data_IF_557005043819
#
_entry.id   IF_557005043819
#
_cell.length_a   1.000
_cell.length_b   1.000
_cell.length_c   1.000
_cell.angle_alpha   90.00
_cell.angle_beta   90.00
_cell.angle_gamma   90.00
#
_symmetry.space_group_name_H-M   'P 1'
#
loop_
_entity.id
_entity.type
_entity.pdbx_description
1 polymer ?
#
# COMPACT_ATOMS: atom_id res chain seq x y z
N UNK A 1 1.10 4.46 -29.69
CA UNK A 1 -0.32 4.06 -29.34
C UNK A 1 -0.44 5.88 -29.01
N UNK A 2 -1.79 6.03 -29.90
CA UNK A 2 -2.30 7.33 -29.42
C UNK A 2 -3.34 7.06 -28.16
N UNK A 3 -3.36 8.30 -27.25
CA UNK A 3 -4.35 8.38 -26.57
C UNK A 3 -5.37 9.20 -26.57
N UNK A 4 -6.39 8.47 -25.94
CA UNK A 4 -7.78 9.44 -25.93
C UNK A 4 -7.55 10.63 -25.53
N UNK A 5 -8.85 11.55 -24.83
CA UNK A 5 -9.35 12.47 -24.04
C UNK A 5 -8.65 12.56 -22.57
N UNK A 6 -9.45 11.24 -22.24
CA UNK A 6 -9.04 10.48 -20.99
C UNK A 6 -7.32 10.29 -19.98
N UNK A 7 -6.36 10.35 -22.10
CA UNK A 7 -5.18 9.59 -21.54
C UNK A 7 -5.24 8.04 -21.65
N UNK A 8 -6.20 7.03 -21.60
CA UNK A 8 -6.02 6.16 -22.31
C UNK A 8 -5.24 5.76 -23.46
N UNK A 9 -4.86 4.80 -23.74
CA UNK A 9 -4.82 4.49 -24.46
C UNK A 9 -5.64 3.37 -26.25
N UNK A 10 -5.34 3.82 -27.23
CA UNK A 10 -6.04 3.22 -27.96
C UNK A 10 -5.89 1.90 -29.07
N UNK A 11 -6.58 0.96 -28.76
CA UNK A 11 -6.16 -0.34 -29.23
C UNK A 11 -5.79 -0.08 -30.76
N UNK A 12 -4.91 -0.70 -31.17
CA UNK A 12 -4.53 -0.88 -32.79
C UNK A 12 -4.09 0.59 -33.10
N UNK A 13 -3.67 1.34 -32.32
CA UNK A 13 -3.14 2.37 -32.85
C UNK A 13 -1.60 2.78 -32.49
N UNK A 14 -1.26 1.46 -32.41
CA UNK A 14 0.20 1.91 -32.04
C UNK A 14 1.54 1.82 -33.55
N UNK A 15 2.08 2.88 -33.52
CA UNK A 15 2.76 2.98 -34.62
C UNK A 15 4.32 2.84 -34.13
N UNK A 16 4.89 2.60 -35.51
CA UNK A 16 6.73 2.25 -34.62
C UNK A 16 7.53 3.66 -34.98
N UNK A 17 8.11 4.76 -33.69
CA UNK A 17 8.40 5.26 -33.73
C UNK A 17 9.93 5.65 -33.82
N UNK A 18 10.91 6.72 -33.80
CA UNK A 18 12.12 6.18 -34.01
C UNK A 18 12.65 6.38 -32.28
N UNK A 19 13.42 5.07 -32.17
CA UNK A 19 13.79 5.06 -30.56
C UNK A 19 14.45 6.47 -30.00
N UNK A 20 14.30 6.33 -28.80
CA UNK A 20 14.23 7.22 -28.04
C UNK A 20 15.27 6.60 -26.87
N UNK A 21 17.04 6.34 -26.91
CA UNK A 21 17.70 5.58 -26.12
C UNK A 21 18.15 6.86 -24.57
N UNK A 22 17.70 6.26 -23.66
CA UNK A 22 17.74 6.81 -22.34
C UNK A 22 19.68 6.30 -22.34
N UNK A 23 20.34 8.01 -21.83
CA UNK A 23 21.58 7.83 -21.61
C UNK A 23 21.80 7.88 -20.20
N UNK A 24 23.15 8.00 -19.43
CA UNK A 24 23.66 7.82 -18.44
C UNK A 24 22.90 9.43 -17.48
N UNK A 25 22.51 10.28 -18.49
CA UNK A 25 22.16 11.18 -17.37
C UNK A 25 20.77 11.41 -17.39
N UNK A 26 20.05 10.71 -18.55
CA UNK A 26 18.69 10.54 -18.31
C UNK A 26 18.72 9.52 -16.83
N UNK A 27 19.18 8.56 -16.55
CA UNK A 27 19.63 7.57 -15.60
C UNK A 27 19.69 8.08 -14.41
N UNK A 28 20.47 8.93 -14.03
CA UNK A 28 21.23 10.09 -13.37
C UNK A 28 19.63 10.88 -12.59
N UNK A 29 18.77 11.45 -13.53
CA UNK A 29 17.82 12.03 -13.51
C UNK A 29 16.91 11.87 -13.09
N UNK A 30 16.30 10.38 -13.14
CA UNK A 30 15.31 9.44 -13.33
C UNK A 30 14.74 9.75 -11.49
N UNK A 31 15.71 9.33 -10.79
CA UNK A 31 15.28 9.84 -9.53
C UNK A 31 14.30 10.83 -8.97
N UNK A 32 15.18 12.46 -9.51
CA UNK A 32 14.61 13.55 -9.77
C UNK A 32 13.36 14.13 -10.48
N UNK A 33 13.54 13.92 -11.43
CA UNK A 33 12.10 13.47 -12.47
C UNK A 33 11.12 13.28 -11.58
N UNK A 34 11.32 11.43 -10.92
CA UNK A 34 10.31 11.09 -10.43
C UNK A 34 9.54 11.45 -9.33
N UNK A 35 11.01 11.96 -8.22
CA UNK A 35 10.14 12.84 -7.25
C UNK A 35 9.29 14.11 -7.60
N UNK A 36 9.53 15.14 -8.43
CA UNK A 36 9.15 16.66 -8.78
C UNK A 36 7.98 16.11 -9.94
N UNK A 37 7.66 15.08 -10.55
CA UNK A 37 6.92 14.19 -11.36
C UNK A 37 7.36 15.01 -12.78
N UNK A 38 7.19 13.72 -13.97
CA UNK A 38 7.34 13.92 -15.12
C UNK A 38 6.26 13.47 -16.06
N UNK A 39 5.61 13.71 -16.83
CA UNK A 39 4.45 13.41 -17.56
C UNK A 39 4.94 12.19 -18.74
N UNK A 40 3.85 10.94 -18.13
CA UNK A 40 2.93 10.81 -17.83
C UNK A 40 3.48 10.14 -16.24
N UNK A 41 4.46 10.37 -15.57
CA UNK A 41 4.67 10.06 -14.41
C UNK A 41 4.31 11.10 -12.98
N UNK A 42 3.33 10.48 -12.13
CA UNK A 42 3.50 11.07 -11.31
C UNK A 42 3.88 11.76 -9.97
N UNK A 43 4.16 12.94 -9.32
CA UNK A 43 5.30 13.51 -8.69
C UNK A 43 5.45 12.38 -7.62
N UNK A 44 6.02 11.76 -6.84
CA UNK A 44 7.04 11.22 -5.79
C UNK A 44 6.38 12.00 -4.53
N UNK A 45 7.05 13.31 -4.71
CA UNK A 45 7.35 14.11 -3.82
C UNK A 45 5.83 14.00 -2.30
N UNK A 46 4.75 13.50 -2.97
CA UNK A 46 3.51 14.07 -2.24
C UNK A 46 3.65 12.61 -0.87
N UNK A 47 4.07 11.58 -1.47
CA UNK A 47 3.72 10.54 -0.45
C UNK A 47 5.56 10.61 0.27
N UNK A 48 6.30 11.09 -0.33
CA UNK A 48 7.40 11.55 0.56
C UNK A 48 7.30 12.46 1.66
N UNK A 49 6.24 13.64 1.16
CA UNK A 49 6.47 14.84 2.17
C UNK A 49 5.81 13.66 3.39
N UNK A 50 4.44 13.41 2.59
CA UNK A 50 3.47 12.22 4.08
C UNK A 50 4.33 11.54 5.13
N UNK A 51 5.21 10.71 4.65
CA UNK A 51 5.85 9.93 5.29
C UNK A 51 6.89 10.56 5.83
N UNK A 52 7.12 11.57 5.79
CA UNK A 52 7.79 12.58 6.84
C UNK A 52 7.43 13.41 7.65
N UNK A 53 5.89 13.62 7.41
CA UNK A 53 5.12 13.79 8.39
C UNK A 53 4.79 13.35 9.64
N UNK A 54 4.39 11.79 9.25
CA UNK A 54 3.90 10.72 10.00
C UNK A 54 5.37 10.47 10.88
N UNK A 55 6.73 10.89 10.37
CA UNK A 55 7.82 10.51 11.38
C UNK A 55 7.50 11.83 12.01
N UNK A 56 7.65 13.27 11.69
CA UNK A 56 7.79 14.35 12.81
C UNK A 56 6.84 13.68 13.81
N UNK A 57 5.38 13.47 13.33
CA UNK A 57 4.51 13.08 14.63
C UNK A 57 4.96 12.05 15.27
N UNK A 58 5.14 10.96 14.98
CA UNK A 58 5.58 9.53 16.18
C UNK A 58 7.02 10.04 16.69
N UNK A 59 7.56 11.17 16.19
CA UNK A 59 8.50 11.70 17.29
C UNK A 59 8.34 12.08 18.56
N UNK A 60 7.09 13.44 17.83
CA UNK A 60 6.58 13.98 18.99
C UNK A 60 6.09 13.06 19.86
N UNK A 61 4.96 12.32 19.51
CA UNK A 61 4.57 11.29 20.52
C UNK A 61 5.52 10.25 21.37
N UNK A 62 6.69 9.91 20.40
CA UNK A 62 7.72 8.88 21.32
C UNK A 62 8.11 10.06 22.73
N UNK A 63 8.31 11.35 22.14
CA UNK A 63 8.75 12.39 23.20
C UNK A 63 7.75 12.31 24.83
N UNK A 64 6.77 11.91 24.23
CA UNK A 64 5.87 11.57 25.41
C UNK A 64 5.71 10.04 26.09
N UNK A 65 6.53 9.73 26.07
CA UNK A 65 6.47 7.75 26.44
C UNK A 65 5.20 7.16 26.26
N UNK A 66 4.53 7.59 25.63
CA UNK A 66 3.19 6.89 25.44
C UNK A 66 2.88 5.28 24.80
N UNK A 67 3.70 5.50 23.68
CA UNK A 67 3.87 4.29 22.94
C UNK A 67 4.84 3.27 23.60
N UNK A 68 5.60 3.35 24.29
CA UNK A 68 6.26 2.42 25.65
C UNK A 68 5.00 1.83 26.10
N UNK A 69 4.54 3.29 27.56
CA UNK A 69 3.47 2.24 28.36
C UNK A 69 2.62 1.98 27.22
N UNK A 70 2.23 2.16 26.03
CA UNK A 70 1.20 1.45 25.28
C UNK A 70 1.39 -0.02 25.02
N UNK A 71 2.40 -0.39 24.58
CA UNK A 71 2.99 -1.20 24.10
C UNK A 71 3.20 -2.39 25.39
N UNK A 72 3.57 -1.76 26.43
CA UNK A 72 3.67 -2.53 28.04
C UNK A 72 2.41 -3.19 28.10
N UNK A 73 1.42 -2.46 27.72
CA UNK A 73 -0.51 -2.56 27.96
C UNK A 73 -0.76 -4.00 26.96
N UNK A 74 -0.22 -3.48 25.69
CA UNK A 74 -0.63 -4.96 24.79
C UNK A 74 -0.19 -6.11 25.30
N UNK A 75 1.37 -6.03 25.62
CA UNK A 75 2.01 -7.32 25.52
C UNK A 75 1.48 -7.69 26.99
N UNK A 76 1.42 -7.46 28.14
CA UNK A 76 0.18 -8.03 29.52
C UNK A 76 -1.11 -8.51 29.14
N UNK A 77 -1.64 -7.39 28.07
CA UNK A 77 -3.19 -7.85 27.72
C UNK A 77 -2.86 -9.52 27.01
N UNK A 78 -2.09 -9.37 25.93
CA UNK A 78 -2.46 -10.87 25.08
C UNK A 78 -1.45 -11.91 25.56
N UNK A 79 -1.02 -11.80 27.05
CA UNK A 79 0.06 -12.59 27.59
C UNK A 79 -0.41 -14.25 27.17
N UNK A 80 0.38 -15.08 26.13
CA UNK A 80 -0.32 -16.41 26.06
C UNK A 80 -1.51 -16.57 25.34
N UNK A 81 -1.68 -15.29 24.43
CA UNK A 81 -2.67 -15.07 23.32
C UNK A 81 -1.91 -14.53 22.24
N UNK A 82 -0.83 -14.06 21.92
CA UNK A 82 -0.05 -13.11 21.69
C UNK A 82 -0.42 -13.16 19.93
N UNK A 83 -0.55 -14.39 18.74
CA UNK A 83 -0.60 -15.30 17.76
C UNK A 83 -2.46 -14.71 17.38
N UNK A 84 -3.21 -14.26 18.25
CA UNK A 84 -4.67 -13.74 18.17
C UNK A 84 -4.00 -12.23 17.07
N UNK A 85 -3.18 -11.32 17.62
CA UNK A 85 -3.25 -10.24 17.48
C UNK A 85 -2.93 -10.90 15.19
N UNK A 86 -2.24 -11.81 15.28
CA UNK A 86 -1.94 -12.00 13.52
C UNK A 86 -3.48 -12.11 12.88
N UNK A 87 -4.41 -13.03 13.83
CA UNK A 87 -5.36 -13.49 12.76
C UNK A 87 -6.51 -12.36 13.10
N UNK A 88 -6.36 -11.19 14.07
CA UNK A 88 -7.20 -9.86 13.73
C UNK A 88 -6.55 -8.73 12.88
N UNK A 89 -5.48 -8.78 12.92
CA UNK A 89 -4.58 -7.66 12.18
C UNK A 89 -4.16 -7.84 10.65
N UNK A 90 -4.33 -8.81 10.55
CA UNK A 90 -3.74 -9.42 9.09
C UNK A 90 -5.36 -9.38 8.20
N UNK A 91 -6.62 -9.57 8.48
CA UNK A 91 -7.57 -9.37 7.70
C UNK A 91 -8.07 -8.43 8.22
N UNK A 92 -7.78 -7.28 8.87
CA UNK A 92 -8.07 -5.82 8.50
C UNK A 92 -7.09 -4.73 8.17
N UNK A 93 -6.36 -4.89 7.87
CA UNK A 93 -4.80 -4.45 6.51
C UNK A 93 -5.29 -4.83 5.42
N UNK A 94 -5.95 -6.47 5.02
CA UNK A 94 -6.14 -6.70 4.15
C UNK A 94 -7.85 -6.53 3.76
N UNK A 95 -8.47 -5.62 4.39
CA UNK A 95 -9.67 -5.28 4.30
C UNK A 95 -9.31 -3.83 3.76
N UNK A 96 -8.40 -2.89 4.18
CA UNK A 96 -7.95 -1.71 3.87
C UNK A 96 -7.73 -2.12 2.76
N UNK A 97 -6.55 -2.83 2.20
CA UNK A 97 -6.42 -2.99 0.70
C UNK A 97 -7.42 -3.46 -0.19
N UNK A 98 -8.49 -4.63 0.37
CA UNK A 98 -9.50 -4.59 -1.13
C UNK A 98 -10.50 -3.70 -1.24
N UNK A 99 -10.80 -2.81 -0.37
CA UNK A 99 -11.76 -1.78 -0.11
C UNK A 99 -11.27 0.14 -0.89
N UNK A 100 -9.93 0.56 -0.30
CA UNK A 100 -9.60 1.72 -0.95
C UNK A 100 -8.21 1.67 -1.38
N UNK A 101 -7.54 0.68 -1.29
CA UNK A 101 -6.18 0.35 -1.63
C UNK A 101 -4.88 0.78 -1.17
N UNK A 102 -5.25 0.22 0.30
CA UNK A 102 -4.06 0.54 1.58
C UNK A 102 -2.72 0.28 0.87
N UNK A 103 -1.96 1.40 0.43
CA UNK A 103 -0.29 0.80 0.51
C UNK A 103 0.66 1.66 0.97
N UNK A 104 0.84 2.55 0.20
CA UNK A 104 1.45 3.66 1.01
C UNK A 104 1.70 4.31 2.35
N UNK A 105 0.33 4.04 2.50
CA UNK A 105 -0.67 4.75 3.75
C UNK A 105 -0.07 3.91 5.29
N UNK A 106 0.28 2.69 4.85
CA UNK A 106 1.19 1.61 5.78
C UNK A 106 2.41 2.30 6.31
N UNK A 107 2.82 2.97 5.57
CA UNK A 107 4.19 3.25 6.28
C UNK A 107 4.06 3.75 7.84
N UNK A 108 2.76 4.61 8.21
CA UNK A 108 2.51 4.74 9.22
C UNK A 108 2.46 3.51 10.41
N UNK A 109 2.39 2.20 10.02
CA UNK A 109 2.13 1.87 11.00
C UNK A 109 3.13 0.73 11.83
N UNK A 110 4.20 0.80 10.60
CA UNK A 110 5.77 -0.29 10.89
C UNK A 110 6.52 0.27 12.23
N UNK A 111 6.23 1.68 12.65
CA UNK A 111 7.67 1.65 13.62
C UNK A 111 6.47 1.72 14.82
N UNK A 112 4.99 1.69 14.78
CA UNK A 112 4.11 1.10 16.09
C UNK A 112 3.74 -0.76 15.92
N UNK A 113 3.78 -1.38 14.86
CA UNK A 113 3.77 -2.38 15.13
C UNK A 113 4.42 -3.71 15.04
N UNK A 114 5.63 -2.86 14.44
CA UNK A 114 6.80 -4.07 14.85
C UNK A 114 7.80 -4.58 16.24
N UNK A 115 7.30 -3.11 16.57
CA UNK A 115 8.05 -3.40 18.21
C UNK A 115 7.21 -3.91 19.18
N UNK A 116 6.01 -3.81 19.21
CA UNK A 116 5.04 -4.77 19.69
C UNK A 116 4.77 -6.28 18.94
N UNK A 117 5.37 -6.74 17.82
CA UNK A 117 5.26 -8.01 17.82
C UNK A 117 6.69 -8.33 18.13
N UNK A 118 7.76 -8.02 18.04
CA UNK A 118 9.17 -8.00 19.00
C UNK A 118 8.90 -8.32 19.99
N UNK A 119 7.92 -7.40 20.76
CA UNK A 119 8.06 -7.58 22.57
C UNK A 119 6.91 -8.60 23.01
N UNK A 120 6.17 -9.10 21.90
CA UNK A 120 5.40 -10.24 22.36
C UNK A 120 5.98 -11.79 21.79
N UNK A 121 7.00 -11.49 21.31
CA UNK A 121 8.37 -12.84 21.54
C UNK A 121 8.38 -13.21 19.90
N UNK A 122 7.77 -12.37 19.25
CA UNK A 122 7.94 -12.47 17.24
C UNK A 122 9.13 -11.73 16.75
N UNK A 123 9.52 -11.88 15.51
CA UNK A 123 10.47 -11.34 15.34
C UNK A 123 10.16 -9.86 14.12
N UNK A 124 10.91 -8.57 13.55
CA UNK A 124 10.77 -8.05 12.67
C UNK A 124 10.24 -8.27 11.45
N UNK A 125 10.50 -9.30 10.89
CA UNK A 125 9.72 -9.74 9.91
C UNK A 125 8.05 -9.85 9.89
N UNK A 126 7.74 -10.74 10.90
CA UNK A 126 6.33 -10.94 11.40
C UNK A 126 5.35 -10.12 11.01
N UNK A 127 6.12 -8.69 11.87
CA UNK A 127 5.72 -7.44 12.01
C UNK A 127 5.01 -6.90 10.86
N UNK A 128 6.29 -6.87 10.01
CA UNK A 128 6.74 -6.29 8.43
C UNK A 128 5.54 -7.22 7.83
N UNK A 129 5.34 -9.05 7.70
CA UNK A 129 4.80 -9.14 7.04
C UNK A 129 2.92 -9.02 7.44
N UNK A 130 2.71 -9.07 8.70
CA UNK A 130 1.17 -8.68 8.94
C UNK A 130 0.65 -7.50 8.45
N UNK A 131 1.72 -6.61 8.34
CA UNK A 131 0.88 -4.92 7.74
C UNK A 131 1.73 -5.04 5.57
N UNK A 132 2.38 -5.47 5.39
CA UNK A 132 2.60 -5.69 4.03
C UNK A 132 1.89 -6.90 3.14
N UNK A 133 2.26 -7.85 3.78
CA UNK A 133 1.38 -8.91 3.36
C UNK A 133 -0.18 -8.91 3.39
N UNK A 134 -0.92 -8.65 4.36
CA UNK A 134 -1.92 -8.10 5.00
C UNK A 134 -2.44 -7.09 3.79
N UNK A 135 -2.35 -6.04 3.77
CA UNK A 135 -2.59 -4.81 3.12
C UNK A 135 -2.52 -5.35 1.03
N UNK A 136 -1.19 -5.75 1.06
CA UNK A 136 -1.18 -6.12 -0.63
C UNK A 136 -1.67 -7.32 -0.97
N UNK A 137 -2.33 -8.07 0.20
CA UNK A 137 -3.10 -9.69 -0.16
C UNK A 137 -4.66 -8.61 -0.26
N UNK A 138 -5.47 -7.58 -0.17
CA UNK A 138 -6.09 -6.83 -0.19
C UNK A 138 -5.96 -6.07 -1.56
N UNK A 139 -5.46 -5.34 -2.28
CA UNK A 139 -5.11 -4.82 -3.08
C UNK A 139 -5.11 -5.76 -4.21
N UNK A 140 -4.24 -7.02 -4.07
CA UNK A 140 -4.17 -8.28 -5.05
C UNK A 140 -5.97 -8.56 -5.29
N UNK A 141 -6.79 -9.24 -3.84
CA UNK A 141 -7.62 -9.49 -4.09
C UNK A 141 -8.93 -7.90 -4.03
N UNK A 142 -8.36 -7.33 -4.76
CA UNK A 142 -9.57 -5.47 -4.96
C UNK A 142 -10.82 -5.85 -5.48
N UNK A 143 -11.72 -5.25 -4.41
CA UNK A 143 -12.98 -5.10 -4.32
C UNK A 143 -13.17 -4.02 -5.53
N UNK A 144 -13.42 -3.09 -4.51
CA UNK A 144 -13.60 -1.61 -4.60
C UNK A 144 -12.01 -0.79 -4.85
N UNK A 145 -11.25 -1.62 -4.73
CA UNK A 145 -10.09 -0.25 -4.92
C UNK A 145 -10.02 0.71 -6.24
N UNK A 146 -9.85 2.06 -5.45
CA UNK A 146 -10.32 3.21 -6.33
C UNK A 146 -8.71 3.23 -7.50
N UNK A 147 -7.46 3.00 -6.97
CA UNK A 147 -6.81 2.75 -7.74
C UNK A 147 -6.22 1.64 -8.53
N UNK A 148 -7.22 0.47 -8.16
CA UNK A 148 -6.39 -0.98 -9.54
C UNK A 148 -8.06 -0.89 -9.80
N UNK A 149 -8.92 -1.03 -9.37
CA UNK A 149 -10.50 -1.46 -10.04
C UNK A 149 -11.12 -0.57 -10.54
N UNK A 150 -11.14 0.66 -10.02
CA UNK A 150 -12.43 1.73 -10.80
C UNK A 150 -11.28 2.21 -11.76
N UNK A 151 -10.30 2.64 -11.76
CA UNK A 151 -9.65 3.06 -12.56
C UNK A 151 -9.84 1.78 -13.88
N UNK A 152 -9.29 0.52 -13.63
CA UNK A 152 -9.34 -0.48 -14.68
C UNK A 152 -10.36 -0.83 -15.51
N UNK A 153 -11.64 -0.69 -13.95
CA UNK A 153 -13.21 -1.17 -14.62
C UNK A 153 -13.32 0.21 -15.95
N UNK A 154 -13.02 1.22 -15.63
CA UNK A 154 -13.48 3.00 -15.90
C UNK A 154 -12.85 3.02 -17.57
N UNK A 155 -11.67 2.42 -17.83
CA UNK A 155 -11.05 2.33 -18.72
C UNK A 155 -11.54 1.11 -19.58
N UNK A 156 -12.07 0.21 -19.28
CA UNK A 156 -12.36 -0.81 -19.75
C UNK A 156 -13.91 -0.86 -20.33
N UNK A 157 -14.53 0.10 -20.11
CA UNK A 157 -16.12 0.74 -20.28
C UNK A 157 -17.24 -0.18 -19.32
N UNK A 158 -16.93 -0.62 -18.40
CA UNK A 158 -17.55 -1.66 -17.13
C UNK A 158 -17.76 -0.83 -16.23
N UNK A 159 -18.86 -1.27 -15.33
CA UNK A 159 -18.67 -0.76 -14.09
C UNK A 159 -17.97 -1.56 -13.19
N UNK A 160 -17.86 -0.94 -11.91
CA UNK A 160 -16.63 -1.21 -11.00
C UNK A 160 -17.00 -2.42 -10.28
N UNK A 161 -18.62 -2.87 -10.12
CA UNK A 161 -19.17 -3.98 -9.56
C UNK A 161 -18.97 -5.38 -10.23
N UNK A 162 -18.62 -5.07 -11.67
CA UNK A 162 -18.63 -6.11 -12.44
C UNK A 162 -17.35 -7.07 -12.23
N UNK A 163 -17.85 -8.44 -11.94
CA UNK A 163 -17.01 -9.28 -11.35
C UNK A 163 -16.41 -9.33 -9.55
N UNK A 164 -17.47 -8.51 -9.07
CA UNK A 164 -17.37 -8.19 -7.59
C UNK A 164 -17.39 -9.60 -6.53
N UNK A 165 -18.15 -10.37 -6.84
CA UNK A 165 -17.92 -11.65 -6.08
C UNK A 165 -16.89 -12.66 -6.31
N UNK A 166 -16.37 -12.79 -7.79
CA UNK A 166 -15.53 -13.31 -7.86
C UNK A 166 -14.11 -12.64 -6.85
N UNK A 167 -13.95 -10.96 -6.79
CA UNK A 167 -13.03 -10.74 -6.37
C UNK A 167 -13.09 -10.43 -4.21
N UNK A 168 -14.16 -10.76 -4.46
CA UNK A 168 -14.78 -11.81 -2.78
C UNK A 168 -14.17 -12.65 -2.48
N UNK A 169 -14.52 -13.40 -3.22
CA UNK A 169 -14.14 -15.29 -3.14
C UNK A 169 -11.90 -15.09 -3.01
N UNK A 170 -11.74 -14.38 -3.79
CA UNK A 170 -10.30 -13.81 -4.09
C UNK A 170 -9.91 -13.60 -2.94
N UNK A 171 -10.06 -12.12 -2.43
CA UNK A 171 -10.32 -11.69 -1.18
C UNK A 171 -10.17 -12.97 0.41
N UNK A 172 -11.33 -13.30 0.59
CA UNK A 172 -11.64 -14.23 1.48
C UNK A 172 -10.51 -15.60 0.97
N UNK A 173 -9.79 -16.32 0.30
CA UNK A 173 -9.09 -17.10 -0.02
C UNK A 173 -7.60 -16.78 0.18
N UNK A 174 -7.31 -15.52 -0.42
CA UNK A 174 -5.78 -15.12 -0.14
C UNK A 174 -5.52 -14.83 1.01
N UNK A 175 -6.46 -14.11 1.98
CA UNK A 175 -6.23 -13.01 2.87
C UNK A 175 -6.42 -14.46 3.95
N UNK A 176 -6.89 -16.03 4.17
CA UNK A 176 -7.10 -16.92 5.00
C UNK A 176 -5.74 -18.12 4.44
N UNK A 177 -4.97 -17.89 3.22
CA UNK A 177 -4.13 -18.88 3.23
C UNK A 177 -2.71 -17.88 4.22
N UNK A 178 -2.52 -16.44 3.52
CA UNK A 178 -1.44 -15.45 4.04
C UNK A 178 -1.41 -15.82 5.55
N UNK A 179 -2.45 -15.43 5.76
CA UNK A 179 -3.20 -15.24 7.28
C UNK A 179 -2.30 -16.28 8.08
N UNK A 180 -2.67 -17.19 7.81
CA UNK A 180 -2.70 -19.00 8.40
C UNK A 180 -0.67 -19.26 7.85
N UNK A 181 -0.20 -18.64 6.71
CA UNK A 181 1.15 -18.77 6.40
C UNK A 181 2.31 -18.12 7.45
N UNK A 182 1.61 -16.79 7.91
CA UNK A 182 2.04 -16.04 8.72
C UNK A 182 2.17 -16.33 10.15
N UNK A 183 0.60 -16.99 10.62
CA UNK A 183 0.45 -17.68 11.72
C UNK A 183 1.67 -18.87 11.43
N UNK A 184 1.67 -20.06 11.23
CA UNK A 184 2.60 -21.05 11.02
C UNK A 184 4.20 -20.36 11.18
N UNK A 185 4.97 -19.39 10.55
CA UNK A 185 5.94 -19.16 10.86
C UNK A 185 6.06 -18.46 12.15
N UNK A 186 5.23 -17.58 12.31
CA UNK A 186 5.21 -16.80 14.36
C UNK A 186 4.92 -17.88 14.77
N UNK A 187 4.46 -19.02 14.65
CA UNK A 187 4.46 -20.28 15.91
C UNK A 187 5.44 -20.72 15.83
N UNK A 188 6.55 -21.11 14.65
CA UNK A 188 7.55 -21.51 14.75
C UNK A 188 9.07 -20.58 15.41
N UNK A 189 8.73 -19.52 15.27
CA UNK A 189 9.92 -18.23 15.70
C UNK A 189 9.63 -18.34 17.14
N UNK A 190 8.06 -18.12 17.38
CA UNK A 190 8.06 -17.94 19.13
C UNK A 190 8.45 -19.18 19.81
N UNK A 191 8.67 -20.33 19.60
CA UNK A 191 8.60 -21.46 20.03
C UNK A 191 10.66 -21.51 19.61
N UNK A 192 11.00 -21.48 18.78
CA UNK A 192 12.71 -21.43 18.25
C UNK A 192 12.94 -20.28 17.95
N UNK A 193 13.29 -19.15 18.37
CA UNK A 193 13.75 -17.70 17.82
C UNK A 193 14.87 -17.93 16.80
N UNK A 194 15.81 -19.21 16.73
CA UNK A 194 16.96 -19.31 16.36
C UNK A 194 16.05 -19.59 14.17
N UNK A 195 14.79 -20.15 14.51
CA UNK A 195 14.41 -20.56 13.56
C UNK A 195 13.88 -19.29 12.40
N UNK A 196 13.82 -17.66 12.91
CA UNK A 196 13.29 -16.78 12.15
C UNK A 196 14.66 -16.28 11.16
N UNK A 197 14.02 -15.63 10.11
CA UNK A 197 15.18 -15.21 9.30
C UNK A 197 15.68 -13.97 8.99
N UNK A 198 15.27 -13.58 10.39
CA UNK A 198 15.96 -12.19 10.90
C UNK A 198 16.99 -12.32 12.07
N UNK A 199 16.87 -13.33 12.23
CA UNK A 199 17.75 -13.98 13.60
C UNK A 199 19.22 -12.96 13.91
N UNK A 200 19.40 -13.39 12.72
CA UNK A 200 21.20 -12.25 12.58
C UNK A 200 20.95 -10.92 13.02
N UNK A 201 19.93 -10.09 13.11
CA UNK A 201 19.97 -8.94 13.55
C UNK A 201 18.99 -8.55 14.50
N UNK A 202 18.58 -9.92 14.93
CA UNK A 202 17.87 -9.84 16.08
C UNK A 202 17.97 -8.89 17.35
N UNK A 203 19.32 -8.83 18.21
CA UNK A 203 19.98 -7.74 18.81
C UNK A 203 19.08 -6.66 19.01
N UNK A 204 20.05 -6.19 17.26
CA UNK A 204 20.36 -5.17 17.22
C UNK A 204 18.66 -4.68 17.12
N UNK A 205 17.77 -5.11 16.48
CA UNK A 205 16.91 -4.87 15.89
C UNK A 205 15.95 -4.50 17.43
N UNK A 206 16.22 -5.79 18.30
CA UNK A 206 15.47 -5.07 19.57
C UNK A 206 15.81 -3.65 20.17
N UNK A 207 17.36 -3.36 20.16
CA UNK A 207 18.07 -2.51 20.92
C UNK A 207 16.93 -0.98 20.08
N UNK A 208 16.91 -1.47 18.28
CA UNK A 208 16.42 0.31 17.34
C UNK A 208 15.39 0.55 18.30
N UNK A 209 14.15 -0.93 18.04
CA UNK A 209 13.04 -0.79 18.74
C UNK A 209 12.48 -0.49 19.93
N UNK A 210 13.67 -0.08 20.89
CA UNK A 210 13.46 0.14 22.27
C UNK A 210 12.61 -1.17 23.50
N UNK A 211 12.85 -2.38 22.55
CA UNK A 211 12.27 -3.45 23.24
C UNK A 211 12.43 -4.20 24.72
N UNK A 212 14.28 -4.00 24.44
CA UNK A 212 14.71 -4.53 25.74
C UNK A 212 15.33 -3.30 26.52
N UNK A 213 14.63 -2.27 26.74
CA UNK A 213 15.18 -0.93 27.20
C UNK A 213 15.62 -1.04 28.83
N UNK A 214 15.06 -2.28 29.63
CA UNK A 214 15.33 -2.53 31.21
C UNK A 214 15.10 -1.88 31.98
N UNK A 215 14.26 -0.40 31.04
CA UNK A 215 13.49 0.67 32.07
C UNK A 215 12.81 -0.05 32.37
N UNK A 216 12.13 0.40 34.25
CA UNK A 216 10.68 -0.07 34.58
C UNK A 216 9.86 0.87 33.99
N UNK A 217 9.18 0.45 32.77
CA UNK A 217 7.88 0.69 31.89
C UNK A 217 6.91 1.10 33.07
N UNK A 218 6.28 2.06 33.30
CA UNK A 218 4.85 2.45 34.26
C UNK A 218 3.87 1.62 33.84
N UNK A 219 3.35 0.68 34.85
CA UNK A 219 2.56 0.00 34.67
C UNK A 219 1.00 0.30 33.99
N UNK A 220 0.91 1.50 34.26
CA UNK A 220 -0.31 2.32 34.08
C UNK A 220 0.24 3.77 33.20
N UNK A 221 -0.49 3.93 32.47
CA UNK A 221 -1.12 5.70 31.63
C UNK A 221 -0.88 6.72 32.57
N UNK A 222 -0.46 7.60 32.72
CA UNK A 222 -1.08 8.86 33.34
C UNK A 222 -2.48 9.33 32.32
N UNK A 223 -2.78 10.35 32.88
CA UNK A 223 -3.75 11.65 32.74
C UNK A 223 -3.66 12.14 31.03
N UNK A 224 -2.20 12.28 30.69
CA UNK A 224 -1.69 12.84 29.92
C UNK A 224 -1.35 11.88 28.81
N UNK A 225 -0.67 11.09 28.77
CA UNK A 225 -0.66 10.03 28.10
C UNK A 225 -2.17 9.26 27.49
N UNK A 226 -3.33 9.52 28.52
CA UNK A 226 -4.53 8.36 27.75
C UNK A 226 -4.77 9.45 26.63
N UNK A 227 -4.67 10.99 27.27
CA UNK A 227 -5.29 11.67 25.86
C UNK A 227 -4.41 11.89 24.76
N UNK A 228 -3.16 11.68 25.14
CA UNK A 228 -1.89 11.64 23.68
C UNK A 228 -2.56 10.53 23.18
N UNK A 229 -2.79 8.84 23.82
CA UNK A 229 -3.19 7.89 22.83
C UNK A 229 -4.39 8.16 22.38
N UNK A 230 -5.25 8.76 22.97
CA UNK A 230 -7.07 9.16 21.90
C UNK A 230 -6.56 9.89 21.19
N UNK A 231 -5.70 10.99 21.25
CA UNK A 231 -5.46 11.67 19.63
C UNK A 231 -4.24 10.82 18.88
N UNK A 232 -3.45 10.17 19.34
CA UNK A 232 -3.18 9.27 18.29
C UNK A 232 -4.01 8.13 17.59
N UNK A 233 -5.17 7.52 18.62
CA UNK A 233 -5.78 6.99 17.65
C UNK A 233 -6.94 6.94 16.88
N UNK A 234 -7.46 8.63 17.02
CA UNK A 234 -7.88 9.18 16.56
C UNK A 234 -7.27 9.99 15.49
N UNK A 235 -5.78 10.02 15.01
CA UNK A 235 -5.09 10.64 13.81
C UNK A 235 -5.55 9.47 12.91
N UNK A 236 -5.29 8.01 13.25
CA UNK A 236 -5.13 6.99 12.07
C UNK A 236 -6.37 7.19 12.02
N UNK A 237 -7.40 6.71 12.32
CA UNK A 237 -9.01 6.77 12.05
C UNK A 237 -9.88 7.77 11.29
N UNK A 238 -9.19 9.28 11.54
CA UNK A 238 -9.20 10.26 10.52
C UNK A 238 -8.52 9.87 9.26
N UNK A 239 -7.53 9.90 8.93
CA UNK A 239 -6.78 9.05 8.06
C UNK A 239 -7.50 8.22 6.77
N UNK A 240 -7.44 7.18 7.95
CA UNK A 240 -8.62 5.79 7.09
C UNK A 240 -9.48 6.28 6.43
N UNK A 241 -10.59 7.13 7.25
CA UNK A 241 -11.76 7.70 6.98
C UNK A 241 -11.26 8.71 5.82
N UNK A 242 -10.64 9.85 5.93
CA UNK A 242 -10.20 10.39 4.36
C UNK A 242 -9.88 9.60 3.36
N UNK A 243 -8.96 8.52 3.75
CA UNK A 243 -9.23 7.73 2.22
C UNK A 243 -10.22 6.72 1.56
N UNK A 244 -11.06 6.67 2.55
CA UNK A 244 -12.32 5.66 2.42
C UNK A 244 -13.23 6.60 1.40
N UNK A 245 -13.25 6.26 -0.02
CA UNK A 245 -14.28 6.56 -1.13
C UNK A 245 -15.71 6.76 -0.70
N UNK A 246 -16.60 7.64 0.14
CA UNK A 246 -18.04 7.61 0.99
C UNK A 246 -18.62 7.83 -0.44
N UNK A 247 -18.20 8.66 -1.47
CA UNK A 247 -19.31 8.71 -2.07
C UNK A 247 -19.47 8.21 -3.38
N UNK A 248 -18.96 7.08 -3.97
CA UNK A 248 -18.54 6.15 -4.64
C UNK A 248 -19.43 4.82 -3.87
N UNK A 249 -19.40 4.87 -2.35
CA UNK A 249 -20.26 3.60 -1.84
C UNK A 249 -21.88 4.16 -1.22
N UNK A 250 -22.00 5.46 -2.04
CA UNK A 250 -23.20 6.25 -2.35
C UNK A 250 -23.48 6.66 -0.77
N UNK A 251 -22.51 7.02 0.13
CA UNK A 251 -22.52 8.10 1.42
C UNK A 251 -21.96 9.34 1.15
N UNK A 252 -22.96 10.08 1.15
CA UNK A 252 -23.45 11.67 0.54
C UNK A 252 -22.97 12.43 1.95
N UNK A 253 -22.82 12.12 3.01
CA UNK A 253 -23.32 12.54 4.14
C UNK A 253 -21.69 13.27 4.67
N UNK A 254 -20.74 13.27 4.66
CA UNK A 254 -19.74 13.96 4.38
C UNK A 254 -19.08 15.11 3.47
N UNK A 255 -19.79 15.12 2.65
CA UNK A 255 -19.59 16.15 0.97
C UNK A 255 -20.73 16.89 1.49
N UNK A 256 -22.01 16.41 2.07
CA UNK A 256 -23.29 17.99 2.38
C UNK A 256 -22.78 17.96 3.67
N UNK A 257 -21.93 17.75 4.79
CA UNK A 257 -21.81 18.10 6.08
C UNK A 257 -20.20 19.48 5.68
N UNK A 258 -19.18 19.11 4.81
CA UNK A 258 -18.35 19.80 3.96
C UNK A 258 -18.84 21.10 3.80
N UNK A 259 -20.01 21.06 2.83
CA UNK A 259 -20.76 22.38 2.24
C UNK A 259 -21.63 23.35 3.38
N UNK A 260 -22.18 21.73 4.56
CA UNK A 260 -22.90 23.24 5.34
C UNK A 260 -22.07 23.53 6.32
N UNK A 261 -20.44 23.38 6.60
CA UNK A 261 -19.58 24.14 7.26
C UNK A 261 -19.20 25.49 6.40
N UNK A 262 -19.12 25.45 5.17
CA UNK A 262 -18.60 26.48 4.58
C UNK A 262 -19.83 27.26 4.41
N UNK A 263 -21.58 26.87 4.42
CA UNK A 263 -22.35 27.98 4.49
C UNK A 263 -22.49 28.45 5.88
N UNK A 264 -22.02 28.41 7.17
CA UNK A 264 -21.88 29.13 8.33
C UNK A 264 -21.43 30.48 8.40
N UNK A 265 -22.20 31.52 8.33
CA UNK A 265 -21.28 32.94 8.36
C UNK A 265 -20.03 32.56 9.58
N UNK A 266 -18.77 33.65 8.87
CA UNK A 266 -17.73 33.62 9.67
C UNK A 266 -16.25 31.93 9.58
N UNK A 267 -17.44 31.10 9.74
CA UNK A 267 -16.80 29.81 10.19
C UNK A 267 -16.56 29.33 8.77
N UNK A 268 -16.99 29.17 7.36
CA UNK A 268 -16.70 28.86 6.60
C UNK A 268 -15.69 29.48 5.87
N UNK A 269 -15.03 31.38 6.21
CA UNK A 269 -14.14 31.97 6.14
C UNK A 269 -12.98 31.75 6.82
N UNK A 270 -13.05 31.12 7.90
CA UNK A 270 -12.19 30.90 9.12
C UNK A 270 -11.64 29.60 8.88
N UNK A 271 -12.39 28.53 8.07
CA UNK A 271 -11.78 27.23 8.00
C UNK A 271 -11.03 26.90 6.46
N UNK A 272 -11.73 28.08 5.73
CA UNK A 272 -11.33 27.55 4.55
C UNK A 272 -11.75 26.83 3.64
N UNK A 273 -10.53 26.24 2.55
CA UNK A 273 -11.20 25.27 1.43
C UNK A 273 -10.70 24.16 1.95
N UNK A 274 -11.90 23.55 3.09
CA UNK A 274 -12.11 22.16 3.42
C UNK A 274 -11.79 20.89 2.21
N UNK A 275 -11.16 20.00 2.43
CA UNK A 275 -11.62 19.11 1.07
C UNK A 275 -12.66 17.95 2.16
N UNK A 276 -13.67 16.95 2.15
CA UNK A 276 -14.81 16.41 2.77
C UNK A 276 -13.80 15.08 3.21
N UNK A 277 -13.98 14.41 4.30
CA UNK A 277 -13.70 12.79 3.95
C UNK A 277 -14.49 12.50 3.30
N UNK A 278 -13.01 11.08 2.72
CA UNK A 278 -13.58 10.68 1.48
C UNK A 278 -12.81 11.09 0.38
N UNK A 279 -12.44 12.29 0.26
CA UNK A 279 -11.75 13.24 -0.71
C UNK A 279 -10.17 13.22 -0.70
N UNK A 280 -9.60 12.83 0.33
CA UNK A 280 -8.31 12.89 1.01
C UNK A 280 -7.40 11.94 0.20
N UNK A 281 -5.94 12.99 -0.02
CA UNK A 281 -4.85 12.24 -0.56
C UNK A 281 -3.59 12.23 0.55
N UNK A 282 -2.59 12.30 -0.15
CA UNK A 282 -1.03 12.42 0.44
C UNK A 282 -1.07 13.96 1.56
N UNK A 283 -1.32 14.95 0.63
CA UNK A 283 -1.32 16.39 0.87
C UNK A 283 -2.36 16.70 2.29
N UNK A 284 -3.82 16.31 2.52
CA UNK A 284 -4.29 16.20 3.18
C UNK A 284 -3.94 15.19 4.63
N UNK A 285 -3.40 14.28 4.16
CA UNK A 285 -3.23 12.98 5.27
C UNK A 285 -1.66 14.05 5.33
N UNK A 286 -0.81 14.47 5.15
CA UNK A 286 0.38 14.88 5.93
C UNK A 286 -0.01 16.53 6.43
N UNK A 287 -0.91 17.13 6.14
CA UNK A 287 -1.36 18.10 7.37
C UNK A 287 -1.72 17.43 8.39
N UNK A 288 -2.69 16.51 7.99
CA UNK A 288 -3.13 15.80 9.24
C UNK A 288 -2.02 15.20 10.39
N UNK A 289 -1.28 14.67 9.83
CA UNK A 289 0.09 14.62 10.95
C UNK A 289 0.71 15.57 11.82
N UNK A 290 1.18 16.33 10.68
CA UNK A 290 1.93 17.52 11.31
C UNK A 290 1.10 18.56 12.39
N UNK A 291 -0.40 19.14 12.16
CA UNK A 291 -1.46 19.29 12.84
C UNK A 291 -1.18 18.40 14.39
N UNK A 292 -1.34 17.26 14.29
CA UNK A 292 -1.66 16.47 15.52
C UNK A 292 -0.46 15.98 16.28
N UNK A 293 0.86 16.53 15.53
CA UNK A 293 2.18 16.67 16.69
C UNK A 293 2.02 17.08 16.76
N UNK A 294 1.68 18.75 16.78
CA UNK A 294 1.63 20.06 17.21
C UNK A 294 0.92 19.52 18.50
N UNK A 295 -0.74 19.51 18.10
CA UNK A 295 -1.72 18.68 19.19
C UNK A 295 -1.07 18.11 20.35
N UNK A 296 -0.48 16.93 19.70
CA UNK A 296 0.25 16.12 21.09
C UNK A 296 0.85 16.56 21.53
N UNK A 297 1.83 17.36 21.54
CA UNK A 297 2.92 18.58 22.19
C UNK A 297 2.38 18.99 23.50
N UNK A 298 0.93 19.78 22.81
CA UNK A 298 0.24 20.97 23.66
C UNK A 298 -0.19 20.13 24.73
N UNK A 299 -0.94 19.27 24.38
CA UNK A 299 -2.01 18.22 25.41
C UNK A 299 -1.49 17.64 26.19
N UNK A 300 0.12 17.05 26.00
CA UNK A 300 1.57 16.46 26.82
C UNK A 300 2.11 17.37 28.10
N UNK A 301 2.25 18.98 27.43
CA UNK A 301 2.66 20.33 28.12
C UNK A 301 4.22 19.92 27.50
N UNK A 302 4.61 19.51 26.50
CA UNK A 302 5.78 20.12 25.92
C UNK A 302 6.26 21.38 25.37
N UNK A 303 7.39 21.49 26.11
CA UNK A 303 7.94 23.45 25.32
C UNK A 303 7.72 23.03 23.45
N UNK A 304 7.99 24.21 23.50
CA UNK A 304 8.14 24.80 21.48
C UNK A 304 9.27 23.77 20.89
N UNK A 305 10.38 24.39 21.63
CA UNK A 305 11.25 23.64 21.66
C UNK A 305 11.57 22.18 21.37
N UNK A 306 10.88 21.39 22.22
CA UNK A 306 10.83 20.47 22.45
C UNK A 306 10.10 19.95 21.38
N UNK A 307 8.77 20.14 21.06
CA UNK A 307 7.81 19.61 19.64
C UNK A 307 8.42 20.07 18.71
N UNK A 308 9.91 20.83 18.32
CA UNK A 308 10.22 21.17 17.08
C UNK A 308 11.25 20.36 16.95
N UNK A 309 12.00 19.95 18.22
CA UNK A 309 13.56 19.27 17.90
C UNK A 309 12.59 17.33 17.82
N UNK A 310 11.76 16.94 18.28
CA UNK A 310 11.45 15.72 18.01
C UNK A 310 10.79 15.38 16.98
N UNK A 311 9.91 16.95 16.49
CA UNK A 311 9.11 16.54 14.81
C UNK A 311 10.23 16.11 14.35
N UNK A 312 11.67 17.56 13.93
CA UNK A 312 12.18 17.58 12.73
C UNK A 312 13.37 15.82 13.00
N UNK A 313 13.59 15.65 14.81
CA UNK A 313 14.13 14.00 14.66
C UNK A 313 13.21 13.14 14.02
N UNK A 314 11.92 12.74 14.36
CA UNK A 314 10.67 11.80 13.62
C UNK A 314 11.09 11.98 12.37
N UNK A 315 11.16 13.19 11.82
CA UNK A 315 11.34 13.15 10.60
C UNK A 315 12.64 12.61 9.66
N UNK A 316 13.47 13.43 10.53
CA UNK A 316 14.87 12.88 9.95
C UNK A 316 15.64 11.14 10.00
N UNK A 317 14.85 10.55 11.13
CA UNK A 317 14.50 8.61 11.07
C UNK A 317 14.01 8.27 9.82
N UNK A 318 12.60 9.10 9.22
CA UNK A 318 11.68 7.99 7.86
C UNK A 318 12.78 9.00 6.35
N UNK A 319 13.59 9.80 6.33
CA UNK A 319 13.86 10.45 5.14
C UNK A 319 14.26 9.52 4.26
N UNK A 320 15.32 8.55 4.86
CA UNK A 320 15.87 7.46 4.02
C UNK A 320 14.82 6.20 3.15
N UNK A 321 13.16 6.41 3.67
CA UNK A 321 12.22 5.94 3.14
C UNK A 321 11.49 6.46 1.91
N UNK A 322 11.45 8.04 2.44
CA UNK A 322 11.29 9.23 1.49
C UNK A 322 12.09 8.92 0.26
N UNK A 323 13.71 9.06 0.31
CA UNK A 323 13.47 8.65 -0.72
C UNK A 323 13.95 7.81 -1.38
N UNK A 324 13.63 6.49 -0.74
CA UNK A 324 13.69 5.22 -1.80
C UNK A 324 12.40 4.92 -2.41
N UNK A 325 11.68 5.91 -2.10
CA UNK A 325 10.52 5.97 -2.84
C UNK A 325 10.63 6.83 -4.13
N UNK A 326 10.81 7.70 -4.07
CA UNK A 326 11.20 8.45 -5.23
C UNK A 326 12.64 7.74 -6.21
N UNK A 327 13.85 6.94 -6.09
CA UNK A 327 14.36 6.26 -6.80
C UNK A 327 13.43 5.09 -7.03
N UNK A 328 12.86 4.24 -6.60
CA UNK A 328 12.19 3.36 -6.81
C UNK A 328 11.07 3.61 -8.04
N UNK A 329 9.99 5.15 -8.24
CA UNK A 329 9.67 5.55 -9.39
C UNK A 329 10.58 6.08 -10.54
N UNK A 330 11.82 6.39 -10.22
CA UNK A 330 12.43 6.87 -11.26
C UNK A 330 13.15 5.47 -12.49
N UNK A 331 12.43 4.16 -12.06
CA UNK A 331 12.53 2.88 -13.42
C UNK A 331 11.35 3.49 -14.09
N UNK A 332 10.31 4.01 -13.57
CA UNK A 332 9.05 4.26 -14.06
C UNK A 332 9.42 5.38 -15.39
N UNK A 333 10.28 6.47 -14.64
CA UNK A 333 10.31 7.50 -15.87
C UNK A 333 11.03 7.22 -16.90
N UNK A 334 11.82 6.37 -16.65
CA UNK A 334 13.30 5.56 -17.66
C UNK A 334 12.39 4.86 -18.95
N UNK A 335 11.87 4.07 -18.37
CA UNK A 335 10.76 3.04 -19.10
C UNK A 335 9.78 4.06 -19.87
N UNK A 336 8.99 4.63 -19.70
CA UNK A 336 8.03 5.86 -20.69
C UNK A 336 9.00 7.10 -21.29
N UNK A 337 9.96 7.37 -20.56
CA UNK A 337 11.08 8.08 -21.29
C UNK A 337 11.77 7.64 -22.90
N UNK A 338 11.57 6.12 -22.62
CA UNK A 338 12.17 5.52 -23.39
C UNK A 338 11.54 4.83 -24.58
N UNK A 339 10.51 4.62 -24.19
CA UNK A 339 8.96 4.04 -25.31
C UNK A 339 9.10 2.74 -24.97
N UNK A 340 9.63 1.96 -23.86
CA UNK A 340 10.05 0.64 -23.48
C UNK A 340 8.34 0.44 -23.53
N UNK A 341 7.57 0.45 -22.41
CA UNK A 341 6.36 0.41 -22.26
C UNK A 341 5.36 0.13 -22.97
N UNK A 342 5.54 1.10 -24.36
CA UNK A 342 4.59 0.69 -25.57
C UNK A 342 4.61 -0.03 -26.03
N UNK A 343 6.03 -0.77 -26.40
CA UNK A 343 6.81 -1.48 -27.29
C UNK A 343 6.53 -3.48 -26.17
N UNK A 344 6.96 -3.18 -25.38
CA UNK A 344 5.95 -4.39 -24.73
C UNK A 344 4.71 -4.79 -24.75
N UNK A 345 3.98 -3.97 -24.54
CA UNK A 345 2.74 -3.75 -24.39
C UNK A 345 2.17 -4.21 -25.65
N UNK A 346 2.79 -4.10 -26.80
CA UNK A 346 2.28 -4.17 -28.07
C UNK A 346 3.13 -5.58 -28.62
N UNK A 347 3.59 -6.14 -28.00
CA UNK A 347 4.17 -7.89 -28.44
C UNK A 347 3.39 -8.34 -27.45
N UNK A 348 2.74 -8.13 -26.59
CA UNK A 348 1.79 -8.91 -25.54
C UNK A 348 0.08 -8.75 -26.53
N UNK A 349 -0.18 -7.71 -26.91
CA UNK A 349 -1.15 -7.46 -27.78
C UNK A 349 -1.13 -8.68 -29.30
N UNK A 350 -0.01 -8.31 -29.56
CA UNK A 350 0.33 -9.81 -31.12
C UNK A 350 0.43 -11.07 -30.40
N UNK A 351 1.03 -11.63 -28.94
CA UNK A 351 1.07 -12.79 -28.55
C UNK A 351 -0.01 -13.19 -27.85
N UNK A 352 -1.21 -12.56 -27.67
CA UNK A 352 -2.43 -12.55 -27.40
C UNK A 352 -3.78 -13.10 -27.99
N UNK A 353 -3.54 -12.61 -29.77
CA UNK A 353 -4.42 -12.54 -30.33
C UNK A 353 -5.38 -14.25 -30.98
N UNK A 354 -5.91 -14.48 -30.95
CA UNK A 354 -6.69 -16.01 -31.03
C UNK A 354 -6.58 -17.02 -30.43
N UNK A 355 -6.15 -16.46 -29.50
CA UNK A 355 -6.40 -17.90 -27.92
C UNK A 355 -7.41 -18.46 -27.60
N UNK A 356 -7.66 -19.60 -27.40
CA UNK A 356 -8.83 -19.92 -26.19
C UNK A 356 -8.94 -18.93 -25.45
N UNK A 357 -10.50 -18.47 -24.78
CA UNK A 357 -10.60 -17.94 -23.35
C UNK A 357 -9.98 -18.12 -21.94
N UNK A 358 -9.46 -19.50 -21.81
CA UNK A 358 -8.81 -20.39 -21.14
C UNK A 358 -7.57 -19.75 -20.87
N UNK A 359 -6.75 -20.10 -22.00
CA UNK A 359 -5.42 -19.79 -22.26
C UNK A 359 -4.86 -18.46 -22.73
N UNK A 360 -5.89 -17.69 -22.99
CA UNK A 360 -5.67 -16.12 -23.38
C UNK A 360 -5.86 -15.24 -21.20
N UNK A 361 -6.61 -15.85 -20.23
CA UNK A 361 -6.57 -15.22 -19.47
C UNK A 361 -5.33 -15.91 -19.00
N UNK A 362 -4.91 -16.99 -18.74
CA UNK A 362 -4.06 -17.24 -17.50
C UNK A 362 -2.36 -16.34 -18.49
N UNK A 363 -2.02 -16.59 -19.69
CA UNK A 363 -1.60 -15.69 -20.46
C UNK A 363 -1.22 -14.05 -20.31
N UNK A 364 -2.72 -14.03 -20.22
CA UNK A 364 -3.04 -12.26 -19.56
C UNK A 364 -2.58 -11.37 -17.80
N UNK A 365 -2.46 -13.06 -17.22
CA UNK A 365 -1.96 -13.22 -15.70
C UNK A 365 -0.65 -13.03 -16.23
N UNK A 366 -0.38 -13.58 -16.69
CA UNK A 366 1.74 -14.26 -17.02
C UNK A 366 2.13 -12.60 -17.48
N UNK A 367 1.76 -12.21 -18.19
CA UNK A 367 1.59 -11.16 -19.09
C UNK A 367 1.69 -9.42 -18.66
N UNK A 368 0.80 -9.77 -17.08
CA UNK A 368 0.74 -8.64 -16.07
C UNK A 368 1.51 -8.40 -15.06
N UNK A 369 2.36 -10.14 -14.76
CA UNK A 369 3.79 -10.08 -14.16
C UNK A 369 4.76 -8.88 -14.34
N UNK A 370 5.39 -9.44 -15.63
CA UNK A 370 6.46 -8.06 -16.16
C UNK A 370 6.17 -7.04 -16.29
N UNK A 371 4.80 -6.76 -16.93
CA UNK A 371 4.36 -5.38 -16.80
C UNK A 371 3.96 -4.01 -15.73
N UNK A 372 3.44 -5.46 -14.37
CA UNK A 372 3.58 -4.81 -12.93
C UNK A 372 5.06 -4.86 -12.50
N UNK A 373 6.54 -5.23 -12.91
CA UNK A 373 7.41 -4.61 -12.43
C UNK A 373 7.82 -3.85 -13.00
N UNK A 374 7.27 -3.22 -14.77
CA UNK A 374 8.14 -2.56 -14.83
C UNK A 374 7.35 -1.12 -14.90
N UNK A 375 5.68 -1.10 -14.53
CA UNK A 375 5.04 -0.04 -14.28
C UNK A 375 4.63 -0.56 -12.46
N UNK A 376 5.20 -0.04 -11.50
CA UNK A 376 4.78 -0.58 -10.61
C UNK A 376 3.39 0.27 -9.74
N UNK A 377 3.03 1.21 -10.86
CA UNK A 377 1.71 1.82 -10.20
C UNK A 377 0.41 1.06 -10.95
N UNK A 378 -0.25 1.11 -9.68
CA UNK A 378 -1.28 0.08 -10.26
C UNK A 378 -2.20 1.56 -11.10
N UNK A 379 -2.80 2.17 -11.06
CA UNK A 379 -3.03 3.14 -11.65
C UNK A 379 -2.33 3.63 -13.12
N UNK A 380 -1.48 3.80 -13.44
CA UNK A 380 -0.49 3.84 -14.40
C UNK A 380 -0.43 2.39 -15.36
N UNK A 381 -0.14 1.26 -14.23
CA UNK A 381 -0.35 0.15 -15.70
C UNK A 381 -1.64 -0.09 -16.22
N UNK A 382 -2.92 0.32 -15.32
CA UNK A 382 -4.39 0.34 -15.82
C UNK A 382 -4.96 0.74 -16.68
N UNK A 383 -4.37 2.23 -16.58
CA UNK A 383 -4.54 3.00 -17.70
C UNK A 383 -4.04 2.70 -18.76
N UNK A 384 -2.39 2.95 -18.88
CA UNK A 384 -1.91 2.01 -20.16
C UNK A 384 -2.22 0.70 -21.10
N UNK A 385 -2.71 -0.10 -20.09
CA UNK A 385 -3.06 -1.35 -20.85
C UNK A 385 -4.61 -1.84 -21.20
N UNK A 386 -5.39 -1.58 -20.32
CA UNK A 386 -6.69 -1.73 -19.95
C UNK A 386 -7.74 -1.11 -21.68
N UNK A 387 -7.33 -0.31 -22.19
CA UNK A 387 -8.06 0.23 -23.27
C UNK A 387 -7.26 -0.88 -24.57
N UNK A 388 -6.25 -1.56 -24.22
CA UNK A 388 -6.23 -2.81 -24.99
C UNK A 388 -6.38 -3.96 -24.61
N UNK A 389 -6.59 -4.74 -23.35
CA UNK A 389 -6.39 -5.98 -23.08
C UNK A 389 -8.01 -6.18 -23.16
N UNK A 390 -9.02 -5.22 -22.78
CA UNK A 390 -10.46 -5.35 -22.91
C UNK A 390 -10.92 -5.76 -23.84
N UNK A 391 -10.93 -4.67 -24.97
CA UNK A 391 -11.20 -5.48 -26.36
C UNK A 391 -10.53 -6.85 -26.58
N UNK A 392 -9.68 -7.05 -26.51
CA UNK A 392 -8.72 -8.09 -27.05
C UNK A 392 -9.78 -9.04 -26.14
N UNK A 393 -9.86 -9.10 -24.96
CA UNK A 393 -10.77 -9.97 -24.49
C UNK A 393 -12.38 -10.49 -25.03
N UNK A 394 -12.89 -9.72 -25.60
CA UNK A 394 -13.94 -9.63 -26.42
C UNK A 394 -14.20 -10.71 -27.33
N UNK A 395 -13.00 -10.56 -28.20
CA UNK A 395 -12.49 -11.87 -29.17
C UNK A 395 -12.70 -12.71 -29.01
N UNK A 396 -12.32 -13.16 -27.75
CA UNK A 396 -11.80 -14.57 -27.64
C UNK A 396 -12.83 -14.90 -26.24
N UNK A 397 -13.79 -14.40 -26.25
CA UNK A 397 -15.02 -14.38 -25.17
C UNK A 397 -14.63 -14.21 -23.80
N UNK A 398 -14.01 -13.74 -23.29
CA UNK A 398 -13.38 -13.69 -22.03
C UNK A 398 -14.10 -12.28 -21.60
N UNK A 399 -14.86 -11.85 -20.51
CA UNK A 399 -15.44 -10.76 -19.94
C UNK A 399 -14.36 -9.98 -19.39
N UNK A 400 -14.36 -8.42 -20.12
CA UNK A 400 -13.61 -7.51 -19.20
C UNK A 400 -13.54 -7.24 -17.80
N UNK A 401 -14.22 -7.95 -16.78
CA UNK A 401 -14.19 -7.85 -15.49
C UNK A 401 -13.24 -9.36 -15.06
N UNK A 402 -12.63 -10.35 -15.91
CA UNK A 402 -12.43 -11.01 -15.59
C UNK A 402 -10.53 -10.74 -16.10
N UNK A 403 -10.68 -9.77 -16.95
CA UNK A 403 -9.65 -9.17 -17.35
C UNK A 403 -8.65 -7.89 -16.14
N UNK A 404 -9.83 -7.58 -15.89
CA UNK A 404 -8.97 -6.55 -14.76
C UNK A 404 -9.17 -6.89 -13.63
N UNK A 405 -9.72 -8.53 -12.89
CA UNK A 405 -9.35 -9.07 -12.19
C UNK A 405 -7.93 -10.12 -12.60
N UNK A 406 -7.71 -10.02 -13.48
CA UNK A 406 -6.14 -10.78 -13.61
C UNK A 406 -5.14 -9.74 -13.81
N UNK A 407 -5.43 -8.97 -14.08
CA UNK A 407 -4.27 -7.32 -14.63
C UNK A 407 -4.33 -7.17 -12.63
N UNK A 408 -5.07 -6.88 -11.94
CA UNK A 408 -5.13 -6.45 -10.75
C UNK A 408 -4.34 -7.45 -9.23
N UNK A 409 -4.76 -8.80 -9.75
CA UNK A 409 -4.34 -10.04 -8.91
C UNK A 409 -2.91 -9.95 -9.57
N UNK A 410 -1.91 -9.59 -11.05
CA UNK A 410 -1.11 -9.64 -11.14
C UNK A 410 -0.26 -8.79 -10.46
N UNK A 411 -0.98 -7.22 -10.72
CA UNK A 411 -0.29 -6.45 -10.22
C UNK A 411 0.22 -6.26 -8.17
N UNK A 412 -0.63 -6.98 -7.85
CA UNK A 412 -0.92 -7.04 -6.63
C UNK A 412 0.63 -8.57 -5.93
N UNK A 413 0.78 -9.16 -6.83
CA UNK A 413 1.80 -10.22 -6.64
C UNK A 413 2.90 -9.78 -6.31
N UNK A 414 3.50 -8.78 -7.51
CA UNK A 414 4.61 -8.09 -7.68
C UNK A 414 4.42 -7.16 -7.03
N UNK A 415 3.78 -6.35 -6.55
CA UNK A 415 3.67 -5.29 -5.10
C UNK A 415 3.99 -5.91 -3.46
N UNK A 416 3.96 -7.15 -3.67
CA UNK A 416 4.57 -8.11 -2.67
C UNK A 416 6.03 -8.65 -2.12
N UNK A 417 6.60 -8.56 -3.72
CA UNK A 417 8.14 -8.88 -3.77
C UNK A 417 8.91 -8.09 -4.85
N UNK A 418 8.53 -6.81 -5.20
CA UNK A 418 9.34 -6.04 -6.55
C UNK A 418 10.06 -5.17 -5.44
N UNK A 419 11.18 -5.19 -6.42
CA UNK A 419 12.32 -3.57 -5.04
C UNK A 419 11.85 -2.77 -5.86
N UNK A 420 11.20 -2.61 -7.07
CA UNK A 420 10.74 -1.21 -7.83
C UNK A 420 9.48 -0.67 -7.32
N UNK A 421 8.52 -1.66 -6.07
CA UNK A 421 7.60 -0.95 -5.52
C UNK A 421 8.38 0.21 -4.08
N UNK A 422 7.89 0.69 -4.21
CA UNK A 422 8.13 1.82 -3.00
C UNK A 422 7.30 1.41 -1.43
N UNK A 423 6.23 0.66 -2.09
CA UNK A 423 5.88 -0.05 -0.40
C UNK A 423 6.77 -1.11 0.17
N UNK A 424 6.76 -1.77 -0.67
CA UNK A 424 8.05 -3.17 -0.36
C UNK A 424 9.28 -2.53 0.24
N UNK A 425 10.16 -1.85 -0.55
CA UNK A 425 11.28 -1.20 0.06
C UNK A 425 11.09 -0.46 1.10
N UNK A 426 9.92 0.53 1.27
CA UNK A 426 9.83 1.41 2.57
C UNK A 426 9.35 0.51 3.28
N UNK A 427 8.64 -0.74 3.45
CA UNK A 427 8.28 -1.24 4.52
C UNK A 427 9.54 -2.16 5.54
N UNK A 428 10.05 -3.32 4.15
CA UNK A 428 11.07 -3.57 4.78
C UNK A 428 12.30 -2.80 5.64
N UNK A 429 12.42 -1.15 4.87
CA UNK A 429 13.50 -0.39 5.44
C UNK A 429 12.79 0.12 6.97
N UNK A 430 11.53 0.65 7.15
CA UNK A 430 11.00 0.66 8.59
C UNK A 430 11.07 -0.62 8.87
N UNK A 431 11.10 -2.03 8.84
CA UNK A 431 10.76 -2.65 9.64
C UNK A 431 12.21 -3.29 9.79
N UNK A 432 13.57 -2.97 9.38
CA UNK A 432 14.68 -3.50 9.43
C UNK A 432 15.13 -4.88 9.01
N UNK A 433 14.25 -5.45 8.04
CA UNK A 433 14.46 -6.42 6.95
C UNK A 433 14.83 -6.36 6.06
N UNK A 434 16.14 -7.30 5.38
CA UNK A 434 16.84 -7.43 4.59
C UNK A 434 15.65 -7.88 3.32
N UNK A 435 15.51 -7.72 1.91
CA UNK A 435 15.10 -8.10 0.82
C UNK A 435 15.13 -9.71 0.56
N UNK A 436 16.67 -9.98 0.80
CA UNK A 436 16.80 -11.42 0.51
C UNK A 436 15.94 -11.97 1.79
N UNK A 437 16.07 -11.46 3.34
CA UNK A 437 14.97 -12.82 3.95
C UNK A 437 13.71 -12.20 3.99
N UNK A 438 13.28 -11.60 3.39
CA UNK A 438 11.89 -11.36 2.60
C UNK A 438 12.07 -11.95 1.66
N UNK A 439 12.57 -12.34 0.77
CA UNK A 439 12.21 -13.44 -0.82
C UNK A 439 12.08 -14.53 -0.15
N UNK A 440 13.16 -14.95 0.96
CA UNK A 440 13.16 -16.53 1.74
C UNK A 440 11.98 -16.48 2.18
N UNK A 441 11.23 -15.62 2.87
CA UNK A 441 9.93 -15.77 3.38
C UNK A 441 8.96 -15.61 2.60
N UNK A 442 8.91 -15.13 1.33
CA UNK A 442 7.64 -15.18 0.16
C UNK A 442 7.66 -16.26 -0.97
N UNK A 443 8.82 -17.23 -1.31
CA UNK A 443 9.16 -17.79 -2.34
C UNK A 443 8.23 -18.70 -2.29
N UNK A 444 7.92 -19.42 -1.18
CA UNK A 444 6.80 -20.68 -1.54
C UNK A 444 5.22 -19.95 -1.25
N UNK A 445 4.86 -19.04 -0.65
CA UNK A 445 3.59 -18.32 -0.58
C UNK A 445 3.34 -17.30 -1.84
N UNK A 446 4.08 -16.93 -2.87
CA UNK A 446 3.80 -16.38 -4.22
C UNK A 446 3.67 -17.33 -4.70
N UNK A 447 4.55 -18.91 -4.91
CA UNK A 447 3.98 -19.67 -6.01
C UNK A 447 2.61 -20.01 -5.48
N UNK A 448 2.22 -20.25 -4.22
CA UNK A 448 0.92 -20.74 -4.30
C UNK A 448 -0.10 -19.86 -4.05
N UNK A 449 0.07 -18.53 -4.21
CA UNK A 449 -1.06 -17.39 -4.70
C UNK A 449 -1.05 -17.30 -5.99
N UNK A 450 -0.10 -17.61 -6.59
CA UNK A 450 -0.12 -17.28 -8.22
C UNK A 450 -1.01 -18.97 -8.49
N UNK A 451 -0.50 -19.69 -8.31
CA UNK A 451 -1.48 -21.06 -8.68
C UNK A 451 -2.95 -20.72 -8.07
N UNK A 452 -3.68 -20.77 -7.17
CA UNK A 452 -4.62 -20.33 -6.54
C UNK A 452 -5.70 -19.09 -7.98
N UNK A 453 -4.53 -17.79 -8.24
CA UNK A 453 -5.46 -17.07 -8.97
C UNK A 453 -5.20 -17.78 -10.50
N UNK A 454 -4.44 -18.03 -10.90
CA UNK A 454 -4.57 -19.02 -11.90
C UNK A 454 -5.71 -19.95 -12.00
N UNK A 455 -6.26 -21.09 -10.80
CA UNK A 455 -7.20 -21.41 -10.44
C UNK A 455 -8.47 -20.69 -10.54
N UNK A 456 -8.83 -19.75 -9.93
CA UNK A 456 -9.40 -18.63 -9.50
C UNK A 456 -10.29 -17.78 -10.79
N UNK A 457 -8.85 -17.69 -11.56
CA UNK A 457 -8.92 -17.14 -12.93
C UNK A 457 -10.02 -18.15 -13.45
N UNK A 458 -9.32 -19.16 -13.95
CA UNK A 458 -9.77 -20.47 -14.84
C UNK A 458 -11.88 -20.48 -14.65
N UNK A 459 -11.88 -20.60 -13.09
CA UNK A 459 -13.28 -20.97 -12.73
C UNK A 459 -14.01 -19.71 -13.18
N UNK A 460 -13.41 -18.90 -13.07
CA UNK A 460 -13.99 -17.18 -13.73
C UNK A 460 -14.53 -17.40 -15.23
N UNK A 461 -13.98 -18.32 -16.30
CA UNK A 461 -13.93 -18.58 -17.43
C UNK A 461 -15.43 -19.26 -17.64
N UNK A 462 -15.20 -20.20 -16.93
CA UNK A 462 -16.15 -21.00 -17.32
C UNK A 462 -17.53 -21.56 -15.98
N UNK A 463 -17.53 -20.36 -14.57
CA UNK A 463 -19.05 -19.89 -14.59
C UNK A 463 -19.15 -17.96 -14.47
N UNK A 464 -20.48 -18.24 -15.34
CA UNK A 464 -21.09 -17.00 -16.15
C UNK A 464 -20.95 -15.96 -14.94
N UNK A 465 -21.89 -16.55 -13.42
CA UNK A 465 -22.33 -15.72 -12.47
C UNK A 465 -21.54 -15.24 -11.49
N UNK A 466 -20.04 -15.51 -11.77
CA UNK A 466 -18.51 -14.75 -11.13
C UNK A 466 -18.15 -14.06 -11.80
N UNK A 467 -18.68 -13.69 -13.00
CA UNK A 467 -18.04 -12.75 -14.51
C UNK A 467 -18.63 -10.83 -14.06
#
# INVERSE_FOLDING_TARGET
YKVDDAGAIIAGSYESVKAHPQGIWDVLMAPINAMLGKAPTSAAIDVAFFILMVGGFLGVVNETGTLDVGIASIVRKYKGREKMLILILMPLFALGGTTYGMGEETMAFYPLLVPVMMSVGFDSLTGVAIILLGSQIGCLASTLNPFATVIASDTAGISSASGLLLRVIFWIVLTGLSTYYVYRYADKVQKDPTASLTYATREEDLKHFNVDSGEEIPSQMNKKQKRVLLVFISTFVIMVAGFIPFKDLGITFFDSFNESLHKVPYLGQLIGNTDALGTWYFPQTAMLFAFMGILVGIIYGLKEEQIISSFMNGAADLLSVAIIVAVARGIQVIMNDGMITATILHWGEEGLKGLSSQLFIVLTYIFYLPMSFLIPSSSGLASATMGIMAPLGKFVNVPASLIVTAYQSASGVLNLIAPTSGIVMGALALGRVELSAWWKFMGKLVVAIVVITIALLLLGTVVPFLQ
#
